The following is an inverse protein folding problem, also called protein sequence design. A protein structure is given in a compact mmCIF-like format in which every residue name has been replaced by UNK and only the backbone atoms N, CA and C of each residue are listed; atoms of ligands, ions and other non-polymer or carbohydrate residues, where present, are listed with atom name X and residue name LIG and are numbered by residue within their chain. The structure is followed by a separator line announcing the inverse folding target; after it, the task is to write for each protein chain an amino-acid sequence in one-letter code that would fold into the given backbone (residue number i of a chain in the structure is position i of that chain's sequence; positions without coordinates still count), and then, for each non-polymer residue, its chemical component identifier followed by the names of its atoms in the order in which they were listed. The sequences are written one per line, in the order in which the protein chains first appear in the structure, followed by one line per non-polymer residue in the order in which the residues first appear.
data_IF_927050908223
#
_entry.id   IF_927050908223
#
_cell.length_a   1.000
_cell.length_b   1.000
_cell.length_c   1.000
_cell.angle_alpha   90.00
_cell.angle_beta   90.00
_cell.angle_gamma   90.00
#
_symmetry.space_group_name_H-M   'P 1'
#
loop_
_entity.id
_entity.type
_entity.pdbx_description
1 polymer ?
#
# COMPACT_ATOMS: atom_id res chain seq x y z
N UNK A 1 -5.64 -4.57 24.59
CA UNK A 1 -5.15 -3.30 24.30
C UNK A 1 -6.45 -2.21 24.45
N UNK A 2 -7.60 -2.69 23.96
CA UNK A 2 -8.27 -1.50 24.12
C UNK A 2 -8.61 -0.67 25.64
N UNK A 3 -8.26 -1.65 26.92
CA UNK A 3 -8.50 -0.87 27.94
C UNK A 3 -6.89 -0.01 27.90
N UNK A 4 -6.02 -0.42 27.62
CA UNK A 4 -4.90 0.39 27.81
C UNK A 4 -4.95 2.24 26.63
N UNK A 5 -5.74 1.99 25.38
CA UNK A 5 -5.93 2.84 24.81
C UNK A 5 -6.88 3.85 25.29
N UNK A 6 -7.81 3.38 25.86
CA UNK A 6 -8.76 4.23 27.07
C UNK A 6 -8.48 5.03 28.23
N UNK A 7 -7.28 4.58 28.66
CA UNK A 7 -6.81 5.13 29.76
C UNK A 7 -5.77 6.00 29.22
N UNK A 8 -5.26 5.48 28.33
CA UNK A 8 -4.33 6.38 27.71
C UNK A 8 -5.17 7.82 27.23
N UNK A 9 -6.49 7.77 26.99
CA UNK A 9 -7.61 9.03 26.64
C UNK A 9 -7.43 9.49 27.71
N UNK A 10 -8.04 8.73 28.63
CA UNK A 10 -8.62 9.21 29.92
C UNK A 10 -7.56 10.06 30.49
N UNK A 11 -6.18 9.44 30.43
CA UNK A 11 -4.90 10.62 30.84
C UNK A 11 -4.70 12.10 30.31
N UNK A 12 -4.83 11.80 28.65
CA UNK A 12 -4.51 12.86 28.13
C UNK A 12 -5.77 13.84 28.27
N UNK A 13 -7.13 13.62 28.31
CA UNK A 13 -8.32 14.45 29.09
C UNK A 13 -7.94 15.03 30.34
N UNK A 14 -7.05 14.40 31.19
CA UNK A 14 -7.18 14.93 32.24
C UNK A 14 -6.00 15.64 32.69
N UNK A 15 -5.42 15.58 31.47
CA UNK A 15 -4.44 16.86 31.15
C UNK A 15 -5.06 17.91 30.78
N UNK A 16 -5.16 19.26 31.26
CA UNK A 16 -5.82 20.69 30.91
C UNK A 16 -5.34 21.14 29.53
N UNK A 17 -3.41 20.53 29.65
CA UNK A 17 -2.77 21.56 28.75
C UNK A 17 -3.23 20.62 27.36
N UNK A 18 -3.91 19.41 27.26
CA UNK A 18 -4.21 18.53 26.24
C UNK A 18 -5.61 18.79 25.86
N UNK A 19 -6.33 18.58 27.21
CA UNK A 19 -8.09 18.37 26.74
C UNK A 19 -8.38 19.70 26.32
N UNK A 20 -8.41 20.90 26.68
CA UNK A 20 -8.43 22.31 26.53
C UNK A 20 -8.49 22.36 24.70
N UNK A 21 -7.69 21.69 24.11
CA UNK A 21 -7.58 21.82 23.12
C UNK A 21 -7.83 20.62 21.73
N UNK A 22 -8.59 19.75 22.19
CA UNK A 22 -9.46 18.61 22.08
C UNK A 22 -10.91 19.14 22.01
N UNK A 23 -11.24 19.33 20.04
CA UNK A 23 -12.38 20.18 19.51
C UNK A 23 -13.55 18.66 19.81
N UNK A 24 -12.73 17.84 19.27
CA UNK A 24 -13.99 16.51 19.36
C UNK A 24 -12.93 15.21 19.18
N UNK A 25 -14.07 14.36 19.33
CA UNK A 25 -13.35 12.33 19.43
C UNK A 25 -14.44 11.95 19.13
N UNK A 26 -14.25 11.24 17.84
CA UNK A 26 -14.97 10.09 17.05
C UNK A 26 -15.06 9.33 17.66
N UNK A 27 -15.33 8.07 17.74
CA UNK A 27 -15.36 6.52 18.23
C UNK A 27 -15.40 6.05 17.09
N UNK A 28 -14.71 5.50 16.12
CA UNK A 28 -14.94 3.87 15.46
C UNK A 28 -14.95 2.70 15.29
N UNK A 29 -16.27 2.43 15.09
CA UNK A 29 -16.55 0.57 16.71
C UNK A 29 -15.62 0.32 15.44
N UNK A 30 -15.33 -1.09 16.06
CA UNK A 30 -14.64 -2.35 15.71
C UNK A 30 -16.10 -2.92 14.55
N UNK A 31 -15.16 -3.59 13.53
CA UNK A 31 -15.88 -4.75 12.41
C UNK A 31 -15.50 -6.02 12.27
N UNK A 32 -16.45 -6.82 12.99
CA UNK A 32 -15.91 -8.22 12.68
C UNK A 32 -16.17 -8.36 11.09
N UNK A 33 -15.25 -9.47 10.75
CA UNK A 33 -14.69 -9.81 9.27
C UNK A 33 -16.43 -10.25 8.28
N UNK A 34 -16.06 -10.05 6.95
CA UNK A 34 -17.23 -10.24 6.69
C UNK A 34 -16.69 -11.07 5.26
N UNK A 35 -16.64 -12.96 5.37
CA UNK A 35 -16.15 -13.51 4.68
C UNK A 35 -17.12 -13.90 3.37
N UNK A 36 -16.61 -14.00 2.20
CA UNK A 36 -17.80 -14.65 1.03
C UNK A 36 -17.45 -16.10 0.35
N UNK A 37 -18.80 -16.15 -0.09
CA UNK A 37 -18.75 -17.85 -1.34
C UNK A 37 -17.65 -17.38 -2.46
N UNK A 38 -17.11 -19.06 -2.96
CA UNK A 38 -16.91 -18.42 -4.03
C UNK A 38 -17.91 -19.65 -4.90
N UNK A 39 -17.89 -19.43 -6.23
CA UNK A 39 -19.06 -20.50 -7.09
C UNK A 39 -18.48 -21.83 -7.62
N UNK A 40 -17.43 -21.59 -7.91
CA UNK A 40 -16.23 -22.20 -8.50
C UNK A 40 -15.43 -23.13 -7.90
N UNK A 41 -14.96 -23.85 -7.60
CA UNK A 41 -13.83 -24.30 -7.05
C UNK A 41 -12.27 -23.76 -7.35
N UNK A 42 -11.26 -23.33 -6.63
CA UNK A 42 -10.32 -22.51 -6.89
C UNK A 42 -9.13 -24.21 -7.16
N UNK A 43 -8.27 -24.05 -8.07
CA UNK A 43 -7.24 -24.71 -8.37
C UNK A 43 -6.56 -25.26 -7.19
N UNK A 44 -6.61 -26.79 -6.96
CA UNK A 44 -5.99 -27.38 -5.84
C UNK A 44 -4.68 -26.63 -5.16
N UNK A 45 -3.58 -25.91 -5.99
CA UNK A 45 -2.81 -25.72 -5.41
C UNK A 45 -3.16 -24.03 -4.97
N UNK A 46 -3.99 -23.55 -5.39
CA UNK A 46 -4.25 -22.51 -4.71
C UNK A 46 -5.47 -22.67 -3.40
N UNK A 47 -6.26 -23.57 -3.56
CA UNK A 47 -7.16 -24.02 -2.24
C UNK A 47 -6.48 -24.78 -1.34
N UNK A 48 -5.14 -25.51 -0.85
CA UNK A 48 -4.10 -25.99 -0.55
C UNK A 48 -3.28 -24.71 0.07
N UNK A 49 -3.20 -23.82 -0.80
CA UNK A 49 -2.55 -22.32 0.13
C UNK A 49 -3.11 -21.49 0.92
N UNK A 50 -4.13 -21.38 0.60
CA UNK A 50 -5.62 -20.71 1.62
C UNK A 50 -5.71 -21.23 2.96
N UNK A 51 -5.93 -23.24 2.43
CA UNK A 51 -6.25 -23.84 4.18
C UNK A 51 -4.88 -24.10 5.11
N UNK A 52 -3.52 -24.13 4.21
CA UNK A 52 -2.58 -24.27 5.14
C UNK A 52 -2.00 -23.03 6.16
N UNK A 53 -2.66 -22.26 5.42
CA UNK A 53 -2.37 -20.10 5.91
C UNK A 53 -3.65 -19.80 6.85
N UNK A 54 -4.71 -21.07 6.72
CA UNK A 54 -5.47 -20.69 7.66
C UNK A 54 -6.36 -19.19 6.73
N UNK A 55 -6.84 -18.90 5.62
CA UNK A 55 -6.84 -17.57 4.71
C UNK A 55 -8.83 -18.34 4.91
N UNK A 56 -9.54 -17.77 5.43
CA UNK A 56 -10.77 -17.37 4.23
C UNK A 56 -11.12 -15.98 3.88
N UNK A 57 -11.80 -15.81 2.30
CA UNK A 57 -11.85 -14.75 1.77
C UNK A 57 -12.82 -13.96 2.46
N UNK A 58 -11.90 -12.67 2.42
CA UNK A 58 -13.60 -11.49 2.76
C UNK A 58 -14.49 -11.63 1.23
N UNK A 59 -15.24 -10.82 1.69
CA UNK A 59 -16.26 -11.03 0.43
C UNK A 59 -16.03 -9.95 -0.61
N UNK A 60 -14.82 -8.83 -0.87
CA UNK A 60 -14.33 -8.60 -1.65
C UNK A 60 -13.73 -9.08 -2.33
N UNK A 61 -12.48 -9.96 -2.11
CA UNK A 61 -11.63 -11.27 -2.36
C UNK A 61 -12.60 -11.93 -3.20
N UNK A 62 -13.34 -12.65 -3.00
CA UNK A 62 -14.52 -13.45 -3.86
C UNK A 62 -15.05 -12.95 -4.69
N UNK A 63 -15.59 -11.42 -4.67
CA UNK A 63 -16.07 -11.13 -5.71
C UNK A 63 -15.40 -10.32 -6.81
N UNK A 64 -14.18 -9.90 -6.27
CA UNK A 64 -12.89 -9.98 -7.25
C UNK A 64 -13.39 -11.06 -8.13
N UNK A 65 -12.55 -12.42 -7.67
CA UNK A 65 -12.34 -13.22 -8.12
C UNK A 65 -13.35 -13.71 -9.23
N UNK A 66 -14.65 -13.40 -8.87
CA UNK A 66 -15.95 -13.55 -9.45
C UNK A 66 -16.06 -12.88 -10.80
N UNK A 67 -15.23 -11.56 -10.54
CA UNK A 67 -15.64 -10.32 -11.97
C UNK A 67 -14.77 -10.64 -12.60
N UNK A 68 -13.53 -11.26 -12.10
CA UNK A 68 -12.39 -11.20 -12.92
C UNK A 68 -12.67 -12.71 -14.07
N UNK A 69 -13.52 -13.38 -13.38
CA UNK A 69 -13.24 -15.05 -14.03
C UNK A 69 -14.53 -14.40 -14.90
N UNK A 70 -15.22 -13.65 -15.15
CA UNK A 70 -16.35 -13.02 -16.07
C UNK A 70 -15.68 -12.25 -17.16
N UNK A 71 -14.55 -11.91 -16.82
CA UNK A 71 -13.43 -11.05 -17.90
C UNK A 71 -13.99 -9.48 -17.75
N UNK A 72 -14.88 -9.02 -16.69
CA UNK A 72 -14.72 -7.59 -16.28
C UNK A 72 -13.80 -6.99 -15.53
N UNK A 73 -13.19 -5.75 -16.08
CA UNK A 73 -12.08 -4.98 -15.59
C UNK A 73 -12.80 -4.81 -14.54
N UNK A 74 -12.20 -4.75 -13.41
CA UNK A 74 -12.69 -4.45 -11.73
C UNK A 74 -11.44 -2.67 -11.32
N UNK A 75 -12.41 -2.17 -10.62
CA UNK A 75 -12.02 -1.52 -9.35
C UNK A 75 -11.73 -1.75 -8.30
N UNK A 76 -10.94 -2.04 -7.01
CA UNK A 76 -10.93 -1.97 -6.06
C UNK A 76 -10.88 -0.90 -4.85
N UNK A 77 -11.84 -0.33 -4.16
CA UNK A 77 -11.79 0.55 -3.61
C UNK A 77 -11.86 0.43 -1.79
N UNK A 78 -11.52 -0.74 -1.70
CA UNK A 78 -11.50 -1.12 -0.23
C UNK A 78 -10.09 -0.38 0.12
N UNK A 79 -10.60 0.07 1.81
CA UNK A 79 -9.14 0.68 2.36
C UNK A 79 -8.29 -0.32 2.12
N UNK A 80 -6.77 0.70 3.29
CA UNK A 80 -5.62 0.26 3.06
C UNK A 80 -5.40 -1.24 4.07
N UNK A 81 -4.43 -2.05 3.51
CA UNK A 81 -4.67 -3.05 4.81
C UNK A 81 -5.80 -4.32 4.92
N UNK A 82 -6.60 -3.96 3.59
CA UNK A 82 -7.82 -4.80 3.50
C UNK A 82 -7.97 -6.13 2.68
N UNK A 83 -6.46 -5.89 1.94
CA UNK A 83 -5.86 -7.95 1.98
C UNK A 83 -6.41 -7.59 0.31
N UNK A 84 -6.29 -6.25 -0.24
CA UNK A 84 -6.37 -6.08 -1.66
C UNK A 84 -5.75 -6.70 -2.70
N UNK A 85 -4.18 -7.00 -1.81
CA UNK A 85 -3.53 -7.67 -3.16
C UNK A 85 -3.59 -9.27 -3.42
N UNK A 86 -4.10 -10.05 -1.92
CA UNK A 86 -4.88 -11.13 -2.78
C UNK A 86 -6.00 -10.89 -3.72
N UNK A 87 -6.40 -10.17 -3.58
CA UNK A 87 -8.34 -9.76 -3.93
C UNK A 87 -7.61 -10.10 -5.70
N UNK A 88 -6.49 -9.30 -6.05
CA UNK A 88 -6.37 -9.76 -7.42
C UNK A 88 -5.12 -10.87 -7.79
N UNK A 89 -4.39 -10.99 -6.86
CA UNK A 89 -3.35 -12.13 -7.11
C UNK A 89 -4.38 -13.71 -7.17
N UNK A 90 -4.91 -13.70 -6.39
CA UNK A 90 -5.83 -15.11 -6.29
C UNK A 90 -6.21 -15.50 -7.80
N UNK A 91 -7.30 -14.63 -8.23
CA UNK A 91 -7.95 -14.80 -9.37
C UNK A 91 -6.67 -14.96 -10.76
N UNK A 92 -5.62 -14.00 -10.90
CA UNK A 92 -4.41 -14.37 -11.87
C UNK A 92 -3.15 -15.20 -12.19
N UNK A 93 -3.36 -16.03 -10.40
CA UNK A 93 -2.92 -17.25 -10.21
C UNK A 93 -3.67 -18.21 -10.94
N UNK A 94 -4.66 -18.27 -10.38
CA UNK A 94 -5.72 -19.11 -11.15
C UNK A 94 -5.40 -18.97 -12.86
N UNK A 95 -5.95 -18.15 -13.49
CA UNK A 95 -5.88 -17.79 -14.49
C UNK A 95 -4.10 -19.03 -14.89
N UNK A 96 -3.33 -18.41 -14.30
CA UNK A 96 -1.87 -18.29 -15.06
C UNK A 96 -1.15 -20.15 -14.51
N UNK A 97 -2.35 -20.58 -13.66
CA UNK A 97 -2.16 -21.92 -13.48
C UNK A 97 -2.51 -23.17 -14.39
N UNK A 98 -3.98 -22.45 -15.15
CA UNK A 98 -4.80 -22.65 -16.31
C UNK A 98 -3.84 -22.63 -17.74
N UNK A 99 -3.41 -21.30 -17.93
CA UNK A 99 -2.70 -21.54 -19.14
C UNK A 99 -0.96 -20.78 -19.24
N UNK A 100 -0.53 -21.63 -19.07
CA UNK A 100 1.35 -21.39 -19.19
C UNK A 100 2.04 -20.66 -19.83
N UNK A 101 1.14 -20.22 -21.25
CA UNK A 101 1.74 -18.55 -22.00
C UNK A 101 1.32 -17.35 -21.28
N UNK A 102 0.50 -17.86 -20.62
CA UNK A 102 -0.38 -16.06 -20.15
C UNK A 102 0.58 -15.55 -19.28
N UNK A 103 0.24 -13.82 -19.64
CA UNK A 103 1.69 -13.23 -19.18
C UNK A 103 0.73 -12.02 -17.83
N UNK A 104 1.00 -11.58 -17.14
CA UNK A 104 0.54 -10.42 -16.14
C UNK A 104 1.28 -9.44 -16.36
N UNK A 105 1.27 -8.18 -15.90
CA UNK A 105 1.74 -6.56 -16.41
C UNK A 105 1.17 -5.92 -14.97
N UNK A 106 2.02 -5.64 -13.78
CA UNK A 106 1.94 -4.84 -12.66
C UNK A 106 2.17 -3.60 -12.72
N UNK A 107 2.19 -2.85 -12.50
CA UNK A 107 2.20 -0.98 -12.49
C UNK A 107 2.11 -0.20 -11.31
N UNK A 108 3.21 -0.67 -10.65
CA UNK A 108 2.92 0.94 -9.46
C UNK A 108 3.96 2.21 -9.40
N UNK A 109 3.32 2.98 -8.66
CA UNK A 109 3.84 4.05 -9.14
C UNK A 109 5.46 4.50 -8.29
N UNK A 110 5.77 3.53 -7.71
CA UNK A 110 7.21 3.75 -6.53
C UNK A 110 7.87 2.26 -7.09
N UNK A 111 8.92 2.18 -7.40
CA UNK A 111 9.93 1.41 -6.83
C UNK A 111 10.46 0.45 -5.93
N UNK A 112 9.91 1.04 -4.39
CA UNK A 112 9.66 0.37 -3.34
C UNK A 112 8.57 -0.23 -3.12
N UNK A 113 7.46 -0.46 -3.39
CA UNK A 113 6.37 -0.97 -4.05
C UNK A 113 6.34 -1.90 -4.71
N UNK A 114 7.07 -1.72 -5.96
CA UNK A 114 7.22 -2.78 -6.80
C UNK A 114 8.45 -3.97 -6.33
N UNK A 115 9.13 -3.48 -5.48
CA UNK A 115 10.21 -4.40 -4.62
C UNK A 115 9.26 -5.07 -4.09
N UNK A 116 8.41 -4.62 -2.80
CA UNK A 116 7.75 -5.25 -1.82
C UNK A 116 6.78 -6.57 -2.34
N UNK A 117 6.20 -5.65 -3.37
CA UNK A 117 4.96 -7.04 -4.15
C UNK A 117 5.65 -8.19 -5.03
N UNK A 118 6.69 -7.65 -5.71
CA UNK A 118 7.88 -8.68 -5.88
C UNK A 118 8.43 -9.88 -4.63
N UNK A 119 8.43 -9.45 -3.66
CA UNK A 119 8.57 -10.03 -2.27
C UNK A 119 7.01 -11.24 -2.28
N UNK A 120 5.91 -10.50 -2.09
CA UNK A 120 4.46 -11.42 -2.05
C UNK A 120 4.42 -11.99 -2.99
N UNK A 121 4.76 -12.04 -4.44
CA UNK A 121 4.26 -12.62 -5.67
C UNK A 121 5.55 -14.08 -5.57
N UNK A 122 6.65 -13.52 -5.31
CA UNK A 122 7.78 -15.09 -4.67
C UNK A 122 6.96 -16.03 -3.77
N UNK A 123 6.41 -15.30 -2.67
CA UNK A 123 5.88 -16.03 -1.64
C UNK A 123 4.85 -16.47 -2.32
N UNK A 124 4.17 -16.35 -3.02
CA UNK A 124 2.69 -16.89 -3.14
C UNK A 124 3.08 -17.52 -4.72
N UNK A 125 3.89 -17.91 -5.42
CA UNK A 125 4.84 -18.58 -6.06
C UNK A 125 5.22 -20.14 -5.64
N UNK A 126 5.88 -19.67 -4.39
CA UNK A 126 6.31 -20.54 -3.80
C UNK A 126 5.77 -21.84 -3.11
N UNK A 127 4.40 -21.24 -2.29
CA UNK A 127 3.75 -21.52 -1.70
C UNK A 127 2.19 -22.59 -2.36
N UNK A 128 2.37 -22.04 -3.85
CA UNK A 128 1.28 -22.41 -4.45
C UNK A 128 1.99 -23.73 -5.43
N UNK A 129 3.66 -23.28 -5.60
CA UNK A 129 4.14 -24.21 -6.98
C UNK A 129 3.66 -23.91 -8.21
N UNK A 130 2.55 -22.42 -8.48
CA UNK A 130 2.17 -22.22 -9.82
C UNK A 130 3.48 -21.33 -10.43
N UNK A 131 4.32 -21.50 -11.43
CA UNK A 131 5.53 -21.23 -12.08
C UNK A 131 5.12 -19.89 -12.70
N UNK A 132 5.39 -18.78 -12.40
CA UNK A 132 5.27 -17.23 -12.99
C UNK A 132 6.62 -16.71 -12.85
N UNK A 133 7.66 -16.91 -12.60
CA UNK A 133 8.84 -16.17 -12.40
C UNK A 133 8.41 -14.95 -12.19
N UNK A 134 7.99 -13.99 -11.18
CA UNK A 134 7.61 -13.05 -11.05
C UNK A 134 9.27 -11.77 -10.62
N UNK A 135 9.13 -10.99 -11.96
CA UNK A 135 10.62 -10.07 -11.87
C UNK A 135 10.37 -8.65 -11.93
N UNK A 136 11.05 -7.67 -10.57
CA UNK A 136 10.82 -6.38 -11.42
C UNK A 136 11.33 -6.27 -12.49
N UNK A 137 10.90 -5.09 -13.38
CA UNK A 137 11.99 -5.02 -14.58
C UNK A 137 11.62 -2.84 -14.60
N UNK A 138 12.41 -2.65 -14.17
CA UNK A 138 12.71 -1.18 -13.76
C UNK A 138 14.36 -0.66 -14.37
N UNK A 139 14.23 0.75 -13.81
CA UNK A 139 15.85 1.46 -14.33
C UNK A 139 16.76 0.91 -13.41
N UNK A 140 16.74 0.32 -12.73
CA UNK A 140 17.95 -0.41 -11.49
C UNK A 140 17.83 -2.09 -12.25
N UNK A 141 17.52 -2.59 -13.03
CA UNK A 141 17.24 -3.89 -13.50
C UNK A 141 18.92 -3.94 -14.36
N UNK A 142 19.43 -4.62 -13.80
CA UNK A 142 21.02 -4.92 -14.39
C UNK A 142 20.96 -5.13 -15.61
N UNK A 143 21.31 -4.79 -16.39
CA UNK A 143 21.44 -4.82 -18.22
C UNK A 143 21.80 -7.00 -18.20
N UNK A 144 22.52 -7.03 -17.66
CA UNK A 144 22.69 -8.67 -18.26
C UNK A 144 21.35 -9.61 -18.15
N UNK A 145 20.69 -9.30 -17.00
CA UNK A 145 19.45 -9.92 -16.85
C UNK A 145 18.38 -9.60 -17.36
N UNK A 146 18.06 -8.19 -18.21
CA UNK A 146 17.02 -8.06 -19.17
C UNK A 146 16.49 -8.82 -19.81
N UNK A 147 17.80 -9.46 -20.74
CA UNK A 147 17.26 -10.68 -21.64
C UNK A 147 16.18 -11.42 -21.67
N UNK A 148 17.25 -11.79 -20.12
CA UNK A 148 16.55 -13.51 -19.62
C UNK A 148 14.93 -12.86 -18.61
N UNK A 149 14.86 -11.81 -17.86
CA UNK A 149 13.58 -11.40 -17.38
C UNK A 149 12.45 -11.62 -18.43
N UNK A 150 12.96 -11.04 -19.51
CA UNK A 150 11.97 -10.75 -21.01
C UNK A 150 11.51 -11.85 -21.38
N UNK A 151 12.47 -12.99 -21.53
CA UNK A 151 12.11 -13.94 -22.12
C UNK A 151 10.97 -15.26 -20.96
N UNK A 152 11.44 -15.48 -19.29
CA UNK A 152 11.16 -16.19 -18.90
C UNK A 152 9.99 -15.66 -18.13
N UNK A 153 9.61 -14.16 -17.93
CA UNK A 153 8.94 -13.97 -16.91
C UNK A 153 7.36 -13.93 -16.99
N UNK A 154 6.79 -14.46 -16.76
CA UNK A 154 4.89 -14.26 -16.77
C UNK A 154 4.55 -13.19 -15.70
N UNK A 155 5.31 -13.17 -14.73
CA UNK A 155 4.48 -11.57 -14.00
C UNK A 155 5.75 -10.96 -14.32
N UNK A 156 5.44 -9.68 -14.41
CA UNK A 156 6.58 -8.34 -14.74
C UNK A 156 5.95 -7.10 -14.15
N UNK A 157 6.76 -6.74 -12.56
CA UNK A 157 6.63 -5.88 -11.79
C UNK A 157 7.09 -4.20 -12.34
N UNK A 158 6.84 -3.69 -12.94
CA UNK A 158 7.29 -2.35 -13.12
C UNK A 158 6.78 -0.90 -12.75
N UNK A 159 7.16 -0.16 -13.31
CA UNK A 159 6.49 1.19 -13.00
C UNK A 159 5.95 1.99 -14.94
N UNK A 160 4.94 3.37 -14.40
CA UNK A 160 5.11 4.08 -15.60
C UNK A 160 6.24 4.52 -16.53
N UNK A 161 7.14 4.88 -15.86
CA UNK A 161 8.20 5.47 -16.19
C UNK A 161 8.74 4.17 -17.66
N UNK A 162 9.26 3.49 -16.62
CA UNK A 162 9.92 2.28 -17.23
C UNK A 162 9.17 1.92 -18.59
N UNK A 163 7.87 1.39 -18.34
CA UNK A 163 7.20 1.22 -19.66
C UNK A 163 7.13 2.16 -20.35
N UNK A 164 7.31 3.29 -20.58
CA UNK A 164 7.18 4.37 -21.02
C UNK A 164 8.60 4.18 -22.26
N UNK A 165 9.89 3.51 -21.61
CA UNK A 165 11.10 3.21 -22.21
C UNK A 165 11.11 1.93 -22.71
N UNK A 166 10.33 0.78 -22.53
CA UNK A 166 10.35 0.19 -23.26
C UNK A 166 9.35 -0.17 -24.15
N UNK A 167 8.11 0.57 -24.53
CA UNK A 167 7.10 0.50 -25.48
C UNK A 167 7.71 1.14 -26.98
N UNK A 168 8.67 1.72 -27.20
CA UNK A 168 9.20 1.55 -28.50
C UNK A 168 10.20 0.73 -29.12
N UNK A 169 10.89 -0.34 -27.62
CA UNK A 169 11.15 -1.48 -28.31
C UNK A 169 10.27 -2.43 -27.89
N UNK A 170 9.01 -2.64 -28.01
CA UNK A 170 7.77 -3.97 -27.85
C UNK A 170 8.32 -4.85 -28.76
N UNK A 171 9.35 -4.72 -29.85
CA UNK A 171 9.52 -5.96 -30.53
C UNK A 171 10.39 -7.51 -29.75
N UNK A 172 11.00 -6.43 -29.00
CA UNK A 172 11.99 -7.59 -27.53
C UNK A 172 11.29 -7.78 -26.96
N UNK A 173 9.78 -7.27 -26.80
CA UNK A 173 8.90 -8.29 -25.77
C UNK A 173 7.39 -8.73 -26.26
N UNK A 174 7.92 -9.00 -27.78
CA UNK A 174 6.74 -9.60 -28.72
C UNK A 174 5.80 -10.88 -27.68
N UNK A 175 6.83 -12.04 -26.96
CA UNK A 175 6.26 -12.95 -26.81
C UNK A 175 5.52 -12.74 -25.53
N UNK A 176 5.48 -11.22 -24.64
CA UNK A 176 5.02 -11.23 -23.21
C UNK A 176 3.84 -10.53 -23.81
N UNK A 177 3.29 -9.61 -24.91
CA UNK A 177 2.65 -8.69 -25.28
C UNK A 177 1.77 -9.91 -25.84
N UNK A 178 1.76 -10.49 -26.80
CA UNK A 178 1.13 -11.48 -27.52
C UNK A 178 0.13 -12.21 -26.34
N UNK A 179 1.18 -12.74 -25.13
CA UNK A 179 0.35 -13.11 -24.07
C UNK A 179 -0.36 -12.54 -22.83
N UNK A 180 -0.67 -11.52 -23.12
CA UNK A 180 -0.47 -10.32 -21.67
C UNK A 180 -2.47 -10.58 -21.47
N UNK A 181 -2.68 -10.95 -20.49
CA UNK A 181 -3.96 -11.26 -19.83
C UNK A 181 -4.19 -9.94 -18.91
N UNK A 182 -3.24 -9.47 -18.24
CA UNK A 182 -3.73 -8.90 -17.56
C UNK A 182 -2.57 -7.53 -17.34
N UNK A 183 -3.22 -6.26 -16.61
CA UNK A 183 -2.78 -5.32 -16.35
C UNK A 183 -3.55 -5.21 -14.92
N UNK A 184 -2.61 -4.77 -14.19
CA UNK A 184 -2.37 -4.62 -12.64
C UNK A 184 -1.93 -3.06 -12.30
N UNK A 185 -2.64 -1.80 -12.00
CA UNK A 185 -2.31 -0.58 -11.51
C UNK A 185 -2.53 -0.74 -10.38
N UNK A 186 -2.02 -0.96 -9.70
CA UNK A 186 -2.12 -0.64 -8.16
C UNK A 186 -1.67 1.02 -7.34
N UNK A 187 -2.04 1.29 -6.53
CA UNK A 187 -2.32 2.46 -5.80
C UNK A 187 -2.68 3.41 -7.04
N UNK A 188 -3.65 3.28 -7.63
CA UNK A 188 -3.64 4.70 -8.50
C UNK A 188 -4.44 5.61 -8.43
N UNK A 189 -4.99 5.82 -7.20
CA UNK A 189 -5.28 7.18 -6.57
C UNK A 189 -3.93 8.09 -7.02
N UNK A 190 -2.71 7.81 -7.09
CA UNK A 190 -1.29 8.47 -7.06
C UNK A 190 -1.66 9.20 -8.69
N UNK A 191 -2.43 8.73 -9.91
CA UNK A 191 -2.40 8.87 -10.83
C UNK A 191 -3.30 10.08 -11.45
N UNK A 192 -3.23 11.03 -10.70
CA UNK A 192 -3.62 12.65 -10.23
C UNK A 192 -2.43 13.47 -11.43
N UNK A 193 -3.72 14.26 -12.03
CA UNK A 193 -2.90 15.65 -12.26
C UNK A 193 -2.08 15.36 -13.64
N UNK A 194 -1.21 16.46 -14.03
CA UNK A 194 -0.05 16.23 -15.41
C UNK A 194 0.51 14.54 -15.71
N UNK A 195 0.65 13.89 -13.87
CA UNK A 195 1.41 12.62 -14.14
C UNK A 195 0.20 11.34 -14.54
N UNK A 196 -1.08 11.72 -14.01
CA UNK A 196 -2.17 10.75 -14.45
C UNK A 196 -2.15 11.19 -16.05
N UNK A 197 -2.31 12.26 -16.71
CA UNK A 197 -2.99 12.28 -17.68
C UNK A 197 -1.52 11.68 -18.49
N UNK A 198 -0.09 11.74 -18.47
CA UNK A 198 0.61 11.17 -19.10
C UNK A 198 0.76 9.31 -18.73
N UNK A 199 0.14 8.60 -17.47
CA UNK A 199 0.20 7.61 -17.16
C UNK A 199 -1.18 7.36 -18.28
N UNK A 200 -2.32 7.76 -18.23
CA UNK A 200 -3.57 7.33 -19.62
C UNK A 200 -2.90 7.35 -20.48
N UNK A 201 -1.91 8.28 -21.20
CA UNK A 201 -1.71 7.98 -22.67
C UNK A 201 -0.81 6.88 -22.81
N UNK A 202 0.13 6.36 -21.80
CA UNK A 202 0.59 5.51 -21.61
C UNK A 202 -0.04 4.14 -21.53
N UNK A 203 -0.55 3.87 -21.22
CA UNK A 203 -2.53 3.09 -20.92
C UNK A 203 -2.68 2.98 -22.39
N UNK A 204 -3.17 3.66 -22.74
CA UNK A 204 -3.79 3.51 -24.41
C UNK A 204 -2.84 3.41 -25.33
N UNK A 205 -1.04 3.38 -25.16
CA UNK A 205 -0.18 3.05 -25.99
C UNK A 205 0.34 1.50 -25.89
N UNK A 206 0.00 1.01 -24.33
CA UNK A 206 0.16 -0.43 -24.30
C UNK A 206 -1.04 -1.06 -24.48
N UNK A 207 -2.63 -0.90 -24.70
CA UNK A 207 -3.55 -1.39 -25.33
C UNK A 207 -2.97 -1.36 -26.78
N UNK A 208 -2.61 -0.17 -27.65
CA UNK A 208 -2.50 -0.60 -28.88
C UNK A 208 -1.58 -1.45 -29.29
N UNK A 209 -0.42 -1.62 -28.45
CA UNK A 209 0.95 -2.56 -28.62
C UNK A 209 0.26 -3.92 -28.48
N UNK A 210 -0.69 -3.98 -27.40
CA UNK A 210 -1.29 -5.49 -27.16
C UNK A 210 -1.88 -6.17 -28.44
N UNK A 211 -2.92 -4.95 -28.80
CA UNK A 211 -3.77 -5.17 -30.16
C UNK A 211 -2.96 -5.34 -31.29
N UNK A 212 -2.11 -4.98 -31.37
CA UNK A 212 -1.14 -5.29 -32.67
C UNK A 212 -0.43 -6.48 -32.62
N UNK A 213 -0.39 -6.83 -31.11
CA UNK A 213 0.49 -8.45 -30.68
C UNK A 213 -0.60 -9.47 -30.79
N UNK A 214 -1.85 -9.03 -31.21
CA UNK A 214 -3.23 -9.76 -30.54
C UNK A 214 -3.96 -10.28 -29.75
N UNK A 215 -3.34 -9.85 -28.40
CA UNK A 215 -4.08 -9.46 -27.20
C UNK A 215 -4.75 -8.59 -26.24
N UNK A 216 -5.74 -8.92 -25.54
CA UNK A 216 -6.66 -7.80 -25.13
C UNK A 216 -6.68 -8.43 -23.73
N UNK A 217 -5.75 -7.46 -23.24
CA UNK A 217 -5.71 -7.64 -21.39
C UNK A 217 -7.11 -7.34 -20.83
N UNK A 218 -7.16 -7.63 -19.62
CA UNK A 218 -8.49 -7.15 -18.54
C UNK A 218 -7.76 -6.32 -17.55
N UNK A 219 -8.18 -5.17 -17.40
CA UNK A 219 -7.52 -4.43 -16.54
C UNK A 219 -7.89 -4.65 -14.98
N UNK A 220 -7.04 -4.43 -13.90
CA UNK A 220 -7.33 -4.64 -12.85
C UNK A 220 -7.08 -3.35 -11.80
N UNK A 221 -7.45 -2.27 -11.36
CA UNK A 221 -7.23 -1.30 -10.75
C UNK A 221 -7.45 -1.06 -9.04
N UNK A 222 -6.72 -1.18 -8.80
CA UNK A 222 -6.59 -1.27 -7.13
C UNK A 222 -5.95 0.43 -6.51
N UNK A 223 -7.08 0.55 -5.47
CA UNK A 223 -7.05 2.07 -4.94
C UNK A 223 -6.96 2.29 -3.79
N UNK A 224 -7.21 3.38 -2.80
CA UNK A 224 -7.62 3.56 -1.87
C UNK A 224 -8.94 4.26 -1.96
N UNK A 225 -9.71 4.54 -0.95
CA UNK A 225 -10.89 5.13 -0.76
C UNK A 225 -10.72 6.25 -1.80
N UNK A 226 -11.51 6.40 -2.90
CA UNK A 226 -12.19 7.26 -4.08
C UNK A 226 -13.48 7.74 -3.83
N UNK A 227 -13.68 8.99 -4.13
CA UNK A 227 -15.36 9.37 -4.17
C UNK A 227 -16.34 8.74 -5.05
N UNK A 228 -15.17 9.17 -6.40
CA UNK A 228 -15.62 8.24 -7.83
C UNK A 228 -14.90 7.75 -8.49
N UNK A 229 -14.77 6.01 -8.31
CA UNK A 229 -13.76 5.05 -8.73
C UNK A 229 -14.22 4.84 -9.93
N UNK A 230 -15.36 4.81 -10.41
CA UNK A 230 -15.74 4.16 -11.69
C UNK A 230 -15.20 5.44 -13.06
N UNK A 231 -15.58 6.55 -12.54
CA UNK A 231 -15.48 7.45 -13.51
C UNK A 231 -13.84 7.71 -13.12
N UNK A 232 -13.10 7.76 -12.23
CA UNK A 232 -12.13 8.05 -12.31
C UNK A 232 -10.53 6.87 -13.17
N UNK A 233 -11.45 5.48 -13.21
CA UNK A 233 -10.93 4.31 -14.12
C UNK A 233 -11.35 4.10 -15.21
N UNK A 234 -12.30 5.16 -16.06
CA UNK A 234 -12.59 4.95 -17.28
C UNK A 234 -12.32 6.13 -17.54
N UNK A 235 -11.84 7.23 -16.99
CA UNK A 235 -11.39 8.42 -17.71
C UNK A 235 -9.13 7.86 -17.81
N UNK A 236 -9.31 7.09 -16.79
CA UNK A 236 -7.47 6.61 -16.87
C UNK A 236 -7.21 5.85 -18.20
N UNK A 237 -7.87 4.79 -18.18
CA UNK A 237 -8.00 4.09 -19.12
C UNK A 237 -8.75 4.00 -20.67
N UNK A 238 -10.27 4.59 -20.46
CA UNK A 238 -11.11 4.53 -21.76
C UNK A 238 -11.94 3.56 -21.39
N UNK A 239 -11.65 2.59 -20.70
CA UNK A 239 -12.49 0.88 -20.58
C UNK A 239 -13.93 1.05 -19.65
N UNK A 240 -14.45 -0.06 -18.82
CA UNK A 240 -15.46 -0.13 -18.66
C UNK A 240 -15.16 -0.32 -17.45
N UNK A 241 -15.76 -0.04 -16.00
CA UNK A 241 -15.44 -1.01 -14.77
C UNK A 241 -16.65 -1.62 -14.08
N UNK A 242 -16.13 -3.11 -13.25
CA UNK A 242 -17.03 -3.18 -12.02
C UNK A 242 -16.50 -2.59 -11.41
N UNK A 243 -17.39 -2.05 -9.98
CA UNK A 243 -16.61 -1.31 -8.73
C UNK A 243 -16.60 -2.48 -7.65
N UNK A 244 -15.73 -2.62 -7.03
CA UNK A 244 -15.81 -3.20 -6.04
C UNK A 244 -15.29 -2.49 -4.76
N UNK A 245 -16.42 -2.40 -3.71
CA UNK A 245 -15.81 -1.46 -2.54
C UNK A 245 -16.87 -1.71 -1.37
N UNK A 246 -17.36 -2.84 -1.46
CA UNK A 246 -18.15 -3.82 0.25
C UNK A 246 -16.66 -4.26 0.65
N UNK A 247 -16.04 -3.41 1.10
CA UNK A 247 -15.24 -3.95 2.11
C UNK A 247 -15.47 -5.10 3.56
N UNK A 248 -14.76 -6.16 3.07
CA UNK A 248 -15.45 -7.60 4.15
C UNK A 248 -14.14 -7.49 4.88
N UNK A 249 -13.00 -6.55 5.25
CA UNK A 249 -12.21 -6.76 6.40
C UNK A 249 -12.67 -6.34 7.29
N UNK A 250 -11.91 -7.39 8.81
CA UNK A 250 -12.16 -6.66 10.13
C UNK A 250 -11.34 -5.29 10.31
N UNK A 251 -12.24 -4.61 11.15
CA UNK A 251 -11.82 -3.10 11.63
C UNK A 251 -11.46 -3.27 13.07
N UNK A 252 -10.19 -3.03 13.49
CA UNK A 252 -10.39 -2.60 15.19
C UNK A 252 -11.17 -1.12 15.49
N UNK A 253 -11.47 -1.03 16.68
CA UNK A 253 -11.63 -0.03 17.29
C UNK A 253 -10.73 0.97 16.97
N UNK A 254 -11.08 2.55 16.58
CA UNK A 254 -9.91 3.52 16.54
C UNK A 254 -10.46 4.73 16.90
N UNK A 255 -9.44 5.35 17.93
CA UNK A 255 -10.06 6.76 18.31
C UNK A 255 -9.75 7.96 17.33
N UNK A 256 -10.59 8.42 16.81
CA UNK A 256 -10.48 9.74 15.71
C UNK A 256 -10.22 10.96 16.51
N UNK A 257 -9.50 11.68 16.76
CA UNK A 257 -9.19 13.23 18.15
C UNK A 257 -8.75 14.15 16.96
N UNK A 258 -10.29 15.11 16.95
CA UNK A 258 -9.55 16.30 16.32
C UNK A 258 -9.15 17.52 16.98
N UNK A 259 -7.86 18.10 17.10
CA UNK A 259 -6.92 18.61 17.89
C UNK A 259 -6.95 19.80 17.48
N UNK A 260 -7.49 21.04 18.09
CA UNK A 260 -7.33 22.34 16.98
C UNK A 260 -6.03 23.11 19.05
N UNK A 261 -5.01 23.46 18.21
CA UNK A 261 -3.19 24.07 19.14
C UNK A 261 -4.23 25.37 19.33
N UNK A 262 -4.88 26.05 18.27
CA UNK A 262 -5.47 27.75 18.92
C UNK A 262 -6.80 27.84 19.13
N UNK A 263 -7.32 26.63 19.63
CA UNK A 263 -8.86 26.83 20.35
C UNK A 263 -8.96 27.91 21.38
N UNK A 264 -7.76 27.83 22.23
CA UNK A 264 -8.12 28.80 23.53
C UNK A 264 -6.99 30.34 23.34
N UNK A 265 -7.01 31.05 22.29
CA UNK A 265 -6.08 31.97 22.35
C UNK A 265 -4.34 31.95 22.50
N UNK A 266 -4.25 30.49 22.88
CA UNK A 266 -2.97 29.76 22.94
C UNK A 266 -1.80 29.78 21.51
N UNK A 267 -0.63 30.51 21.45
CA UNK A 267 0.00 30.79 20.28
C UNK A 267 0.90 30.03 20.27
N UNK A 268 0.57 28.65 20.73
CA UNK A 268 1.83 27.56 20.86
C UNK A 268 1.93 26.97 18.96
N UNK A 269 2.65 26.97 18.94
CA UNK A 269 3.05 26.63 16.85
C UNK A 269 2.17 24.88 17.28
N UNK A 270 1.80 24.90 15.58
CA UNK A 270 1.77 23.37 15.84
C UNK A 270 2.39 22.27 15.79
N UNK A 271 3.45 22.78 15.59
CA UNK A 271 5.02 21.69 15.64
C UNK A 271 5.49 21.47 16.87
N UNK A 272 5.06 22.89 17.79
CA UNK A 272 5.21 22.88 19.39
C UNK A 272 4.46 20.94 20.11
N UNK A 273 2.84 21.52 19.50
CA UNK A 273 1.81 20.79 19.53
C UNK A 273 1.90 19.14 19.53
N UNK A 274 2.34 19.26 18.20
CA UNK A 274 2.90 18.00 17.33
C UNK A 274 3.72 17.36 18.08
N UNK A 275 5.03 17.91 18.84
CA UNK A 275 6.19 17.23 19.07
C UNK A 275 5.36 16.83 20.39
N UNK A 276 4.73 17.70 21.89
CA UNK A 276 3.90 17.30 22.59
C UNK A 276 3.40 16.09 23.10
N UNK A 277 2.23 16.12 21.42
CA UNK A 277 1.51 14.90 21.81
C UNK A 277 2.63 12.88 21.24
N UNK A 278 3.14 13.87 20.36
CA UNK A 278 4.05 12.76 20.03
C UNK A 278 5.26 12.12 21.18
N UNK A 279 5.84 13.12 22.06
CA UNK A 279 6.18 12.41 23.37
C UNK A 279 5.71 11.72 24.34
N UNK A 280 4.08 11.94 24.42
CA UNK A 280 3.01 11.92 25.52
C UNK A 280 2.54 10.38 25.13
N UNK A 281 2.05 10.07 23.69
CA UNK A 281 2.20 8.55 23.46
C UNK A 281 3.47 7.78 23.56
N UNK A 282 4.64 8.07 23.54
CA UNK A 282 5.73 7.63 23.38
C UNK A 282 6.04 7.16 24.42
N UNK A 283 5.92 8.35 25.59
CA UNK A 283 5.73 8.00 26.61
C UNK A 283 4.90 6.88 27.78
N UNK A 284 3.66 6.98 27.08
CA UNK A 284 2.80 5.75 27.28
C UNK A 284 2.84 4.34 26.73
N UNK A 285 4.04 4.21 25.94
CA UNK A 285 4.54 3.15 25.37
C UNK A 285 3.72 2.49 23.52
N UNK A 286 3.18 3.50 23.82
CA UNK A 286 2.68 3.60 22.06
C UNK A 286 3.68 3.96 20.96
N UNK A 287 3.59 2.99 19.71
CA UNK A 287 4.72 2.88 18.74
C UNK A 287 3.55 4.42 17.82
N UNK A 288 4.48 5.51 17.72
CA UNK A 288 3.82 6.61 16.70
C UNK A 288 4.33 6.91 15.90
N UNK A 289 3.46 7.42 14.88
CA UNK A 289 4.08 8.51 13.82
C UNK A 289 3.52 9.52 14.08
N UNK A 290 4.86 10.38 13.31
CA UNK A 290 3.92 12.02 13.11
C UNK A 290 4.40 12.29 11.74
N UNK A 291 3.05 12.77 11.10
CA UNK A 291 3.51 13.22 9.86
C UNK A 291 3.57 15.01 9.77
N UNK A 292 4.27 15.15 9.06
CA UNK A 292 4.92 16.63 8.65
C UNK A 292 4.76 17.14 7.64
N UNK A 293 4.63 18.54 7.35
CA UNK A 293 4.48 19.08 5.91
C UNK A 293 6.10 19.17 5.19
N UNK A 294 6.81 18.80 5.90
CA UNK A 294 8.46 19.17 4.88
C UNK A 294 9.54 18.30 6.02
N UNK A 295 10.38 17.86 5.25
CA UNK A 295 11.31 17.27 5.46
C UNK A 295 12.51 17.97 6.70
N UNK A 296 12.42 19.15 6.50
CA UNK A 296 12.72 20.23 7.71
C UNK A 296 12.15 19.56 9.11
N UNK A 297 10.89 19.97 8.88
CA UNK A 297 10.20 19.40 10.24
C UNK A 297 10.30 18.01 10.91
N UNK A 298 10.36 17.30 9.72
CA UNK A 298 10.31 16.08 10.22
C UNK A 298 11.64 15.43 11.30
N UNK A 299 12.44 16.25 10.78
CA UNK A 299 14.27 16.44 11.10
C UNK A 299 13.88 16.94 12.89
N UNK A 300 13.29 18.02 12.58
CA UNK A 300 13.57 19.20 13.49
C UNK A 300 12.53 19.09 15.08
N UNK A 301 11.23 17.92 14.48
CA UNK A 301 10.38 17.47 15.53
C UNK A 301 10.95 16.47 16.11
N UNK A 302 11.51 15.17 15.39
CA UNK A 302 12.58 14.38 15.81
C UNK A 302 13.41 14.72 17.04
N UNK A 303 14.62 15.48 16.77
CA UNK A 303 15.27 16.43 17.24
C UNK A 303 14.99 17.10 18.26
N UNK A 304 13.66 17.80 18.53
CA UNK A 304 12.84 18.79 19.82
C UNK A 304 12.22 17.83 20.95
N UNK A 305 11.86 16.51 20.29
CA UNK A 305 11.75 15.29 20.54
C UNK A 305 12.75 14.47 22.07
N UNK A 306 14.03 14.63 21.21
CA UNK A 306 15.23 13.84 22.12
C UNK A 306 15.89 14.79 22.82
N UNK A 307 15.85 16.51 23.08
CA UNK A 307 16.17 17.27 23.25
C UNK A 307 15.20 17.92 25.06
N UNK A 308 13.82 17.25 24.31
CA UNK A 308 12.95 17.34 25.90
C UNK A 308 12.59 16.13 26.64
N UNK A 309 13.84 15.19 26.17
CA UNK A 309 13.37 13.87 27.24
C UNK A 309 14.83 14.32 28.33
N UNK A 310 13.96 13.78 30.01
CA UNK A 310 14.88 13.99 30.80
C UNK A 310 16.18 12.68 30.97
N UNK A 311 17.02 12.65 31.92
CA UNK A 311 18.12 11.75 32.05
C UNK A 311 16.99 10.50 32.39
N UNK A 312 16.52 10.43 32.51
CA UNK A 312 15.41 9.41 33.47
C UNK A 312 15.07 8.32 31.84
N UNK A 313 14.20 9.04 30.46
CA UNK A 313 14.12 8.97 29.55
C UNK A 313 15.07 8.85 28.25
N UNK A 314 16.32 8.94 29.24
CA UNK A 314 17.45 8.96 28.21
C UNK A 314 17.21 7.27 27.06
N UNK A 315 16.76 6.26 27.70
CA UNK A 315 16.20 4.88 26.71
C UNK A 315 15.84 5.44 25.40
N UNK A 316 14.96 6.31 25.67
CA UNK A 316 13.77 6.47 24.34
C UNK A 316 14.79 7.55 23.40
N UNK A 317 15.70 8.08 23.73
CA UNK A 317 16.29 8.88 22.53
C UNK A 317 16.66 8.32 21.42
N UNK A 318 17.11 6.85 21.64
CA UNK A 318 17.56 6.37 20.37
C UNK A 318 16.09 5.27 19.84
N UNK A 319 14.93 5.59 20.43
CA UNK A 319 14.02 4.89 19.92
C UNK A 319 13.19 5.91 18.93
N UNK A 320 13.27 7.12 19.10
CA UNK A 320 12.37 8.31 18.16
C UNK A 320 13.85 8.39 17.27
N UNK A 321 13.40 8.12 15.77
CA UNK A 321 13.66 8.84 14.27
C UNK A 321 12.78 9.86 13.66
N UNK A 322 13.94 10.38 12.39
CA UNK A 322 13.38 10.94 11.55
C UNK A 322 13.19 10.14 10.21
N UNK A 323 12.27 10.11 9.51
CA UNK A 323 12.14 9.13 8.40
C UNK A 323 12.22 10.42 6.89
N UNK A 324 12.58 10.52 5.90
CA UNK A 324 12.76 11.31 4.59
C UNK A 324 13.00 10.57 3.71
N UNK A 325 12.38 11.00 2.57
CA UNK A 325 13.41 11.15 1.09
C UNK A 325 14.42 11.48 1.14
N UNK A 326 15.44 10.76 0.54
CA UNK A 326 16.73 11.29 0.83
C UNK A 326 17.89 10.47 1.26
N UNK A 327 17.62 10.16 2.29
CA UNK A 327 18.17 9.33 3.22
C UNK A 327 18.81 7.81 2.67
N UNK A 328 20.31 7.59 2.65
CA UNK A 328 20.47 6.78 2.28
C UNK A 328 19.40 5.10 2.19
N UNK A 329 19.61 3.85 1.16
CA UNK A 329 18.43 2.60 1.35
C UNK A 329 18.16 2.30 2.44
N UNK A 330 20.13 2.06 2.74
CA UNK A 330 20.30 1.12 4.32
C UNK A 330 19.99 2.04 5.22
N UNK A 331 19.88 3.17 5.51
CA UNK A 331 19.57 3.90 6.46
C UNK A 331 17.64 3.74 6.76
N UNK A 332 16.94 3.68 5.59
CA UNK A 332 15.74 3.44 5.88
C UNK A 332 15.03 2.30 5.97
N UNK A 333 15.78 1.26 5.20
CA UNK A 333 15.68 -0.26 6.10
C UNK A 333 15.82 -0.31 7.36
N UNK A 334 16.74 0.50 7.90
CA UNK A 334 17.10 0.42 9.49
C UNK A 334 15.70 0.73 10.37
N UNK A 335 15.24 1.79 9.52
CA UNK A 335 14.34 2.85 10.43
C UNK A 335 12.94 1.72 10.43
N UNK A 336 12.73 1.14 8.83
CA UNK A 336 11.68 0.68 8.79
C UNK A 336 11.73 -0.58 9.79
N UNK A 337 13.07 -1.60 9.15
CA UNK A 337 13.30 -2.74 10.36
C UNK A 337 12.67 -2.19 11.87
N UNK A 338 13.22 -1.51 12.18
CA UNK A 338 12.96 -1.10 13.29
C UNK A 338 11.55 -0.58 13.71
N UNK A 339 10.88 0.00 12.94
CA UNK A 339 9.36 0.13 13.59
C UNK A 339 8.55 -1.17 13.29
N UNK A 340 8.98 -1.75 12.62
CA UNK A 340 8.18 -3.41 12.48
C UNK A 340 8.86 -3.80 13.21
N UNK A 341 9.56 -4.05 13.85
CA UNK A 341 10.27 -5.27 15.14
C UNK A 341 9.38 -4.56 16.32
N UNK A 342 9.04 -3.29 16.41
CA UNK A 342 8.87 -2.46 17.84
C UNK A 342 9.96 -2.19 18.79
N UNK A 343 11.15 -2.27 17.79
CA UNK A 343 12.47 -1.16 18.17
C UNK A 343 12.27 0.25 18.71
N UNK A 344 12.08 0.69 17.38
CA UNK A 344 11.86 2.14 16.86
C UNK A 344 10.18 2.63 17.41
N UNK A 345 10.13 3.45 18.73
CA UNK A 345 8.87 3.78 19.46
C UNK A 345 8.10 5.00 18.61
N UNK A 346 9.04 5.76 18.24
CA UNK A 346 8.39 7.09 17.56
C UNK A 346 8.81 7.46 16.18
N UNK A 347 8.65 7.47 14.63
CA UNK A 347 9.03 8.43 13.79
C UNK A 347 8.32 9.62 13.48
N UNK A 348 8.82 11.05 12.95
CA UNK A 348 8.58 11.91 12.45
C UNK A 348 8.56 11.70 10.93
N UNK A 349 7.58 11.58 10.21
CA UNK A 349 7.95 11.34 8.80
C UNK A 349 7.06 12.43 7.54
N UNK A 350 7.47 12.59 6.74
CA UNK A 350 6.38 13.37 5.47
C UNK A 350 6.21 11.85 4.78
N UNK A 351 5.47 12.41 3.76
CA UNK A 351 4.49 11.27 2.80
C UNK A 351 5.56 10.34 2.57
N UNK A 352 6.54 10.28 2.74
CA UNK A 352 7.85 9.18 2.18
C UNK A 352 7.21 8.03 3.05
N UNK A 353 6.36 7.75 4.21
CA UNK A 353 5.92 6.59 4.94
C UNK A 353 4.79 6.10 4.55
N UNK A 354 3.88 7.11 3.66
CA UNK A 354 2.32 6.83 3.57
C UNK A 354 2.33 5.85 2.60
N UNK A 355 3.48 5.75 2.02
CA UNK A 355 3.26 4.74 0.32
C UNK A 355 3.98 3.17 0.11
N UNK A 356 3.43 2.29 0.99
CA UNK A 356 4.44 0.89 0.33
C UNK A 356 5.85 0.43 1.57
N UNK A 357 5.13 1.11 2.17
CA UNK A 357 6.02 0.29 3.39
C UNK A 357 4.91 -0.37 4.51
N UNK A 358 5.54 -1.88 4.63
CA UNK A 358 5.38 -2.35 5.40
C UNK A 358 5.58 -1.96 7.27
N UNK A 359 5.55 -1.49 7.62
CA UNK A 359 6.05 -0.85 9.09
C UNK A 359 5.32 -1.68 9.95
N UNK A 360 4.32 -2.52 9.93
CA UNK A 360 3.63 -3.13 11.10
C UNK A 360 2.73 -2.53 11.31
N UNK A 361 2.17 -3.12 12.51
CA UNK A 361 1.30 -2.17 13.22
C UNK A 361 1.93 -1.21 14.29
N UNK A 362 1.17 0.55 14.16
CA UNK A 362 0.91 1.51 14.27
C UNK A 362 0.02 1.72 15.55
N UNK A 363 0.32 2.32 16.80
CA UNK A 363 -0.70 2.20 17.81
C UNK A 363 -1.30 3.65 17.97
N UNK A 364 -0.62 4.91 17.26
CA UNK A 364 -1.07 6.26 16.73
C UNK A 364 -0.42 6.27 15.66
N UNK A 365 -1.06 7.64 15.29
CA UNK A 365 -0.80 8.63 14.05
C UNK A 365 -1.31 10.11 14.59
N UNK A 366 0.08 10.90 14.42
CA UNK A 366 -0.47 12.24 14.20
C UNK A 366 -0.29 13.02 12.92
#
# INVERSE_FOLDING_TARGET
MEQVIENILFKLRKDSSFDRNIAHVELLEEREPIYGEIKEELPINLSDYLERKNISLYKHQCESLEEIRKGNNIVITTPTASGKTLAFNLPIFEFLSKDSHATALYLYPTKALSNDQLKVLRALEAETEIRVNPNVYDGDTPSAIRPKIRNESRIIVSNPYEMHHILPWNYKWQHFFSNLKFIVLDEAHIYRGVFGSNVSLLIRRIERVCEYYGSSPQFIISTATLANPIEFAEKLTGLKYKLISEDGSPKGKKYFIFYNPYKNGDYLSTHQESKRLFLFFIREGLQTLCFTVSRKMSELIARWSKESLDNSEEHLKDKIMAYRAGYLPEERRRIENGLKNGVIKGVTSTNALELGIDIGGLDSVI
#
